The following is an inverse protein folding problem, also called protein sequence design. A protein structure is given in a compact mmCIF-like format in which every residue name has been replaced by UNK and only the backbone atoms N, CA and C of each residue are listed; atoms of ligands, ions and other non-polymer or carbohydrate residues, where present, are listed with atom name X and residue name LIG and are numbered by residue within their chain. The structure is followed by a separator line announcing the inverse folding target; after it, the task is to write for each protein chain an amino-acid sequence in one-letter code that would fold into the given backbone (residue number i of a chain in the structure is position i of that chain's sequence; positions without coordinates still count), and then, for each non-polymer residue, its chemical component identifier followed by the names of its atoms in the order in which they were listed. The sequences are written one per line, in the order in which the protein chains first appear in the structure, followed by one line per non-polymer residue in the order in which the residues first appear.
data_IF_610582192562
#
_entry.id   IF_610582192562
#
_cell.length_a   1.000
_cell.length_b   1.000
_cell.length_c   1.000
_cell.angle_alpha   90.00
_cell.angle_beta   90.00
_cell.angle_gamma   90.00
#
_symmetry.space_group_name_H-M   'P 1'
#
loop_
_entity.id
_entity.type
_entity.pdbx_description
1 polymer ?
#
# COMPACT_ATOMS: atom_id res chain seq x y z
N UNK A 1 -33.69 27.51 10.15
CA UNK A 1 -33.12 25.97 8.84
C UNK A 1 -31.35 25.72 9.07
N UNK A 2 -31.16 24.64 9.61
CA UNK A 2 -29.52 24.63 10.33
C UNK A 2 -29.00 23.91 9.11
N UNK A 3 -28.07 24.76 7.82
CA UNK A 3 -27.42 23.91 7.32
C UNK A 3 -26.74 22.99 7.35
N UNK A 4 -26.52 22.33 6.49
CA UNK A 4 -26.52 20.39 6.43
C UNK A 4 -26.17 19.82 5.26
N UNK A 5 -24.76 18.65 6.23
CA UNK A 5 -24.92 17.88 3.68
C UNK A 5 -24.83 16.81 4.54
N UNK A 6 -24.73 15.56 3.47
CA UNK A 6 -24.69 14.19 3.69
C UNK A 6 -23.27 13.99 2.84
N UNK A 7 -22.46 13.64 3.47
CA UNK A 7 -21.41 12.45 3.59
C UNK A 7 -21.35 12.07 2.22
N UNK A 8 -20.82 11.98 1.02
CA UNK A 8 -20.66 11.12 0.07
C UNK A 8 -19.18 10.57 -0.28
N UNK A 9 -19.63 9.15 0.12
CA UNK A 9 -18.13 7.87 -0.30
C UNK A 9 -17.62 8.10 -1.58
N UNK A 10 -18.70 8.71 -2.69
CA UNK A 10 -18.28 8.66 -4.28
C UNK A 10 -17.38 9.88 -3.94
N UNK A 11 -17.29 10.58 -3.16
CA UNK A 11 -16.28 11.88 -3.00
C UNK A 11 -14.96 11.49 -2.50
N UNK A 12 -14.19 10.94 -3.94
CA UNK A 12 -12.86 10.60 -4.05
C UNK A 12 -12.25 11.55 -5.21
N UNK A 13 -10.57 11.27 -5.42
CA UNK A 13 -9.71 12.03 -6.23
C UNK A 13 -10.17 11.85 -8.08
N UNK A 14 -10.59 11.03 -8.18
CA UNK A 14 -11.12 10.29 -9.52
C UNK A 14 -12.57 10.19 -10.05
N UNK A 15 -13.15 10.71 -8.97
CA UNK A 15 -14.91 10.22 -8.98
C UNK A 15 -15.23 11.87 -10.00
N UNK A 16 -15.89 11.86 -10.80
CA UNK A 16 -17.04 13.17 -11.55
C UNK A 16 -17.42 13.64 -10.79
N UNK A 17 -17.72 13.84 -9.46
CA UNK A 17 -18.58 14.24 -8.33
C UNK A 17 -17.72 15.66 -8.14
N UNK A 18 -16.16 14.93 -8.27
CA UNK A 18 -15.27 16.54 -8.07
C UNK A 18 -14.91 17.79 -8.62
N UNK A 19 -15.64 18.76 -8.03
CA UNK A 19 -15.27 20.21 -8.78
C UNK A 19 -14.31 20.72 -8.50
N UNK A 20 -13.30 20.63 -7.59
CA UNK A 20 -12.02 21.30 -7.47
C UNK A 20 -11.00 20.50 -6.89
N UNK A 21 -9.79 20.40 -7.26
CA UNK A 21 -8.33 19.64 -6.98
C UNK A 21 -7.36 21.01 -6.35
N UNK A 22 -6.78 20.94 -5.55
CA UNK A 22 -5.67 21.70 -4.65
C UNK A 22 -4.72 20.64 -3.87
N UNK A 23 -3.64 20.55 -4.70
CA UNK A 23 -2.71 19.20 -3.89
C UNK A 23 -3.43 17.81 -3.54
N UNK A 24 -3.86 17.78 -2.01
CA UNK A 24 -4.14 16.02 -1.88
C UNK A 24 -5.82 16.71 -1.31
N UNK A 25 -6.14 17.88 -1.92
CA UNK A 25 -7.30 18.24 -1.23
C UNK A 25 -8.20 18.63 -2.10
N UNK A 26 -9.32 17.93 -2.36
CA UNK A 26 -10.91 18.08 -3.23
C UNK A 26 -12.25 18.37 -2.68
N UNK A 27 -13.03 19.05 -3.01
CA UNK A 27 -14.14 19.66 -2.87
C UNK A 27 -15.55 18.67 -3.94
N UNK A 28 -16.49 18.86 -3.52
CA UNK A 28 -18.00 18.46 -4.19
C UNK A 28 -18.58 19.78 -3.24
N UNK A 29 -20.04 19.62 -3.87
CA UNK A 29 -20.81 20.34 -3.88
C UNK A 29 -22.47 19.45 -3.12
N UNK A 30 -22.99 19.13 -2.34
CA UNK A 30 -23.70 18.67 -1.89
C UNK A 30 -25.08 18.90 -3.03
N UNK A 31 -25.29 17.94 -3.74
CA UNK A 31 -26.49 18.53 -4.36
C UNK A 31 -27.97 19.16 -4.01
N UNK A 32 -28.38 18.65 -3.23
CA UNK A 32 -29.32 18.97 -1.94
C UNK A 32 -29.45 20.04 -1.45
N UNK A 33 -28.21 20.57 -0.73
CA UNK A 33 -27.68 21.68 -0.17
C UNK A 33 -27.01 22.63 -0.99
N UNK A 34 -26.68 22.73 -1.47
CA UNK A 34 -25.30 23.62 -2.25
C UNK A 34 -24.66 23.76 -1.14
N UNK A 35 -24.02 22.81 -0.12
CA UNK A 35 -23.08 23.15 0.81
C UNK A 35 -21.99 22.83 -0.03
N UNK A 36 -20.53 23.18 0.36
CA UNK A 36 -19.62 22.59 0.14
C UNK A 36 -18.90 21.37 1.72
N UNK A 37 -18.20 20.43 0.75
CA UNK A 37 -17.13 19.42 1.71
C UNK A 37 -16.29 19.13 1.11
N UNK A 38 -15.15 19.73 1.74
CA UNK A 38 -13.54 19.39 1.78
C UNK A 38 -13.63 17.60 1.58
N UNK A 39 -12.64 17.40 0.96
CA UNK A 39 -12.11 15.65 1.17
C UNK A 39 -10.36 15.86 1.19
N UNK A 40 -9.95 15.23 2.47
CA UNK A 40 -8.10 15.65 2.41
C UNK A 40 -7.68 14.12 2.10
N UNK A 41 -7.32 13.68 0.82
CA UNK A 41 -6.41 12.75 0.76
C UNK A 41 -5.45 12.06 1.24
N UNK A 42 -4.87 10.92 2.14
CA UNK A 42 -4.02 10.61 2.82
C UNK A 42 -3.00 9.06 2.41
N UNK A 43 -2.35 9.41 1.33
CA UNK A 43 -2.05 7.90 0.93
C UNK A 43 -1.39 7.76 1.67
N UNK A 44 -0.74 6.02 2.05
CA UNK A 44 -0.27 5.79 2.57
C UNK A 44 -0.33 6.49 4.44
N UNK A 45 -1.16 6.29 4.85
CA UNK A 45 -1.07 6.93 6.48
C UNK A 45 -0.29 6.39 7.29
N UNK A 46 0.46 6.84 8.40
CA UNK A 46 1.55 6.91 9.30
C UNK A 46 0.66 5.80 10.05
N UNK A 47 2.16 4.29 9.50
CA UNK A 47 1.36 3.05 10.55
C UNK A 47 0.33 2.07 9.71
N UNK A 48 -0.04 2.44 8.72
CA UNK A 48 -1.34 2.39 7.51
C UNK A 48 -0.70 1.98 6.17
N UNK A 49 0.39 1.54 5.87
CA UNK A 49 1.09 1.01 4.97
C UNK A 49 0.20 0.62 3.76
N UNK A 50 0.13 0.83 2.36
CA UNK A 50 -0.96 0.03 1.96
C UNK A 50 -2.15 0.63 1.79
N UNK A 51 -2.41 1.56 2.53
CA UNK A 51 -4.22 2.09 2.55
C UNK A 51 -3.95 3.91 2.47
N UNK A 52 -5.73 4.04 2.01
CA UNK A 52 -5.85 5.02 1.78
C UNK A 52 -6.40 5.85 3.05
N UNK A 53 -6.23 7.39 3.21
CA UNK A 53 -7.73 7.70 3.88
C UNK A 53 -8.11 8.94 3.57
N UNK A 54 -9.29 9.27 3.74
CA UNK A 54 -10.38 10.31 2.64
C UNK A 54 -10.64 10.72 4.05
N UNK A 55 -10.61 11.95 4.30
CA UNK A 55 -11.58 12.87 5.67
C UNK A 55 -12.56 13.83 5.10
N UNK A 56 -13.80 13.75 5.14
CA UNK A 56 -14.43 14.17 4.33
C UNK A 56 -15.26 15.15 5.76
N UNK A 57 -14.97 16.71 5.20
CA UNK A 57 -15.21 17.58 6.32
C UNK A 57 -16.10 18.86 5.72
N UNK A 58 -17.25 19.45 6.25
CA UNK A 58 -17.85 20.60 5.34
C UNK A 58 -17.09 22.07 6.03
N UNK A 59 -17.06 22.40 5.00
CA UNK A 59 -16.34 23.29 4.21
C UNK A 59 -16.45 24.03 5.38
N UNK A 60 -18.26 25.40 6.05
CA UNK A 60 -18.11 25.91 7.25
C UNK A 60 -18.24 25.18 8.12
N UNK A 61 -17.75 25.07 9.16
CA UNK A 61 -17.84 24.66 10.52
C UNK A 61 -19.21 24.82 10.58
N UNK A 62 -20.48 26.02 11.04
CA UNK A 62 -21.24 25.65 11.20
C UNK A 62 -22.17 24.92 10.66
N UNK A 63 -21.83 24.20 9.38
CA UNK A 63 -22.66 23.03 8.74
C UNK A 63 -22.79 21.64 9.00
N UNK A 64 -23.89 21.43 9.41
CA UNK A 64 -23.84 19.97 10.12
C UNK A 64 -23.82 18.74 9.44
N UNK A 65 -23.24 17.46 9.85
CA UNK A 65 -23.47 16.32 9.39
C UNK A 65 -24.93 15.61 9.47
N UNK A 66 -25.87 15.58 8.35
CA UNK A 66 -26.84 15.06 8.87
C UNK A 66 -27.16 13.39 7.65
N UNK A 67 -25.75 13.39 7.27
CA UNK A 67 -26.41 11.68 6.55
C UNK A 67 -25.19 11.45 6.17
N UNK A 68 -24.89 10.19 5.75
CA UNK A 68 -23.54 9.69 4.74
C UNK A 68 -24.52 8.76 3.64
N UNK A 69 -23.78 8.48 2.42
CA UNK A 69 -24.54 7.80 1.41
C UNK A 69 -23.22 7.14 0.62
N UNK A 70 -23.88 6.32 -0.19
CA UNK A 70 -22.58 5.52 -1.28
C UNK A 70 -23.34 5.44 -2.69
N UNK A 71 -23.08 6.05 -3.79
CA UNK A 71 -23.40 5.36 -4.64
C UNK A 71 -25.34 5.97 -5.08
N UNK A 72 -25.46 6.85 -4.22
CA UNK A 72 -26.53 7.62 -4.01
C UNK A 72 -27.47 6.47 -2.61
N UNK A 73 -26.84 5.82 -2.10
CA UNK A 73 -27.72 4.92 -1.36
C UNK A 73 -27.41 5.01 0.14
N UNK A 74 -28.33 5.52 0.84
CA UNK A 74 -27.82 6.03 2.12
C UNK A 74 -27.31 5.13 3.47
N UNK A 75 -26.59 5.18 3.97
CA UNK A 75 -25.73 4.50 4.35
C UNK A 75 -26.43 4.40 6.10
N UNK A 76 -26.43 3.05 6.35
CA UNK A 76 -27.45 2.79 7.80
C UNK A 76 -26.13 1.92 8.99
N UNK A 77 -26.65 1.78 10.30
CA UNK A 77 -25.88 1.30 11.24
C UNK A 77 -24.93 2.81 11.82
N UNK A 78 -25.14 3.64 11.54
CA UNK A 78 -24.31 4.64 11.88
C UNK A 78 -26.01 5.49 13.00
N UNK A 79 -25.38 6.17 14.00
CA UNK A 79 -25.84 6.74 14.90
C UNK A 79 -26.85 7.93 14.52
N UNK A 80 -28.12 8.13 14.76
CA UNK A 80 -29.16 8.69 14.52
C UNK A 80 -28.49 10.16 14.35
N UNK A 81 -27.88 10.46 15.00
CA UNK A 81 -27.33 11.80 14.97
C UNK A 81 -26.04 11.89 14.93
N UNK A 82 -25.54 12.52 13.41
CA UNK A 82 -24.30 12.67 12.86
C UNK A 82 -23.80 14.61 13.07
N UNK A 83 -24.50 15.09 13.83
CA UNK A 83 -24.57 16.83 13.62
C UNK A 83 -23.23 17.07 14.53
N UNK A 84 -23.12 15.92 15.45
CA UNK A 84 -22.22 16.14 16.65
C UNK A 84 -20.96 15.85 16.35
N UNK A 85 -20.33 15.13 15.16
CA UNK A 85 -19.25 14.98 14.22
C UNK A 85 -19.24 15.98 13.33
N UNK A 86 -17.97 16.71 13.47
CA UNK A 86 -17.41 17.64 12.57
C UNK A 86 -16.61 16.68 11.07
N UNK A 87 -16.36 15.49 11.10
CA UNK A 87 -15.70 14.92 9.92
C UNK A 87 -16.30 13.65 10.06
N UNK A 88 -16.15 13.37 8.63
CA UNK A 88 -16.51 11.35 8.59
C UNK A 88 -14.90 10.70 7.93
N UNK A 89 -14.19 10.22 8.42
CA UNK A 89 -12.92 9.49 7.76
C UNK A 89 -12.94 7.86 7.34
N UNK A 90 -12.93 8.13 5.92
CA UNK A 90 -13.11 6.50 5.14
C UNK A 90 -11.42 6.36 4.65
N UNK A 91 -11.57 4.64 5.44
CA UNK A 91 -10.36 4.09 4.95
C UNK A 91 -10.58 3.13 3.85
N UNK A 92 -9.70 2.96 2.40
CA UNK A 92 -9.80 2.40 1.71
C UNK A 92 -8.47 1.67 1.28
N UNK A 93 -8.58 0.54 0.90
CA UNK A 93 -7.45 -0.18 0.51
C UNK A 93 -6.47 0.50 -0.56
N UNK A 94 -5.39 0.44 -0.58
CA UNK A 94 -4.88 0.95 -1.61
C UNK A 94 -4.34 0.78 -3.30
N UNK A 95 -4.77 -1.09 -3.15
CA UNK A 95 -4.67 -1.65 -3.99
C UNK A 95 -6.31 -1.00 -5.39
N UNK A 96 -7.63 -0.98 -4.37
CA UNK A 96 -8.71 -1.13 -4.81
C UNK A 96 -8.60 0.48 -5.74
N UNK A 97 -8.91 0.23 -7.02
CA UNK A 97 -8.81 1.51 -7.99
C UNK A 97 -10.16 2.31 -8.00
N UNK A 98 -11.07 1.67 -7.15
CA UNK A 98 -12.45 2.17 -6.91
C UNK A 98 -13.49 2.80 -5.86
N UNK A 99 -12.12 2.93 -5.10
CA UNK A 99 -12.11 3.74 -3.78
C UNK A 99 -13.50 2.83 -2.64
N UNK A 100 -13.56 1.84 -2.03
CA UNK A 100 -14.52 0.98 -1.85
C UNK A 100 -14.20 1.33 -0.46
N UNK A 101 -15.01 1.54 0.78
CA UNK A 101 -14.80 1.69 1.91
C UNK A 101 -14.81 0.71 2.40
N UNK A 102 -13.78 0.29 3.44
CA UNK A 102 -13.68 -1.14 4.42
C UNK A 102 -13.98 -0.24 5.82
N UNK A 103 -13.46 0.90 5.98
CA UNK A 103 -13.71 0.90 7.58
C UNK A 103 -14.07 2.74 7.45
N UNK A 104 -14.89 2.88 8.21
CA UNK A 104 -15.37 4.75 8.30
C UNK A 104 -15.36 5.20 9.71
N UNK A 105 -14.35 6.14 10.02
CA UNK A 105 -14.57 6.43 11.66
C UNK A 105 -14.83 7.64 11.72
N UNK A 106 -16.08 8.40 12.78
CA UNK A 106 -16.66 9.39 13.02
C UNK A 106 -15.71 10.38 14.02
N UNK A 107 -15.57 11.33 13.70
CA UNK A 107 -15.08 12.44 14.19
C UNK A 107 -13.51 11.96 14.55
N UNK A 108 -13.22 12.77 15.49
CA UNK A 108 -11.64 12.40 16.02
C UNK A 108 -11.64 10.97 17.10
N UNK A 109 -12.78 10.76 17.38
CA UNK A 109 -12.88 9.79 18.62
C UNK A 109 -12.38 8.05 18.25
N UNK A 110 -12.79 7.44 18.88
CA UNK A 110 -12.40 5.84 18.47
C UNK A 110 -13.62 5.29 18.28
N UNK A 111 -14.80 6.40 17.36
CA UNK A 111 -16.07 5.69 16.60
C UNK A 111 -15.96 4.95 15.32
N UNK A 112 -15.22 3.91 15.39
CA UNK A 112 -15.09 3.03 14.17
C UNK A 112 -16.16 2.29 13.61
N UNK A 113 -16.37 2.22 12.50
CA UNK A 113 -17.53 1.06 11.66
C UNK A 113 -16.75 0.41 11.02
N UNK A 114 -17.56 -0.85 10.66
CA UNK A 114 -16.90 -1.40 8.99
C UNK A 114 -18.42 -2.31 8.55
N UNK A 115 -18.51 -2.17 7.18
CA UNK A 115 -19.71 -2.60 6.63
C UNK A 115 -19.29 -3.94 6.48
N UNK A 116 -20.48 -4.59 6.33
CA UNK A 116 -20.73 -5.80 5.77
C UNK A 116 -20.20 -5.89 4.08
N UNK A 117 -20.20 -7.11 3.63
CA UNK A 117 -19.39 -7.51 2.26
C UNK A 117 -20.13 -6.59 1.09
N UNK A 118 -21.37 -7.00 1.51
CA UNK A 118 -22.31 -6.30 0.25
C UNK A 118 -23.09 -5.64 0.52
N UNK A 119 -23.78 -4.63 1.59
CA UNK A 119 -24.79 -3.82 2.24
C UNK A 119 -24.46 -2.24 2.79
N UNK A 120 -25.53 -2.01 2.48
CA UNK A 120 -25.34 -0.26 2.58
C UNK A 120 -25.85 -0.37 4.60
N UNK A 121 -24.89 -1.26 5.15
CA UNK A 121 -25.21 -1.38 6.51
C UNK A 121 -23.96 -1.26 7.02
N UNK A 122 -23.76 -0.64 8.79
CA UNK A 122 -22.22 -0.46 9.23
C UNK A 122 -22.29 -0.89 10.35
N UNK A 123 -21.46 -1.50 11.24
CA UNK A 123 -21.38 -2.46 12.67
C UNK A 123 -20.11 -1.35 13.26
N UNK A 124 -20.64 -0.94 14.36
CA UNK A 124 -19.54 -0.44 15.10
C UNK A 124 -18.50 -1.58 15.37
N UNK A 125 -17.06 -1.55 15.55
CA UNK A 125 -16.33 -1.98 15.31
C UNK A 125 -15.63 -2.18 16.85
N UNK A 126 -16.27 -1.47 17.72
CA UNK A 126 -15.11 -1.49 19.04
C UNK A 126 -13.86 -1.64 19.00
N UNK A 127 -13.36 -1.39 18.22
CA UNK A 127 -11.89 -0.97 18.68
C UNK A 127 -11.50 0.41 19.16
N UNK A 128 -10.41 0.45 19.73
CA UNK A 128 -9.66 2.16 19.83
C UNK A 128 -8.68 1.85 18.45
N UNK A 129 -7.78 3.23 18.46
CA UNK A 129 -7.31 3.59 17.49
C UNK A 129 -6.05 2.51 17.11
N UNK A 130 -5.30 2.10 18.74
CA UNK A 130 -4.46 0.94 18.41
C UNK A 130 -4.53 -0.47 17.60
N UNK A 131 -5.98 -0.33 17.68
CA UNK A 131 -6.30 -1.80 16.86
C UNK A 131 -6.63 -1.83 15.20
N UNK A 132 -7.10 -0.49 14.85
CA UNK A 132 -7.34 -0.41 13.32
C UNK A 132 -6.98 -0.93 12.73
N UNK A 133 -5.11 -1.17 12.27
CA UNK A 133 -4.53 -1.17 11.42
C UNK A 133 -5.01 -3.11 11.46
N UNK A 134 -5.30 -3.60 12.15
CA UNK A 134 -5.65 -5.21 12.41
C UNK A 134 -6.85 -5.63 11.52
N UNK A 135 -7.96 -4.38 12.38
CA UNK A 135 -9.62 -4.05 11.66
C UNK A 135 -9.45 -3.88 9.80
N UNK A 136 -8.45 -3.10 9.73
CA UNK A 136 -7.94 -2.63 7.89
C UNK A 136 -7.55 -3.97 7.15
N UNK A 137 -6.33 -4.79 8.12
CA UNK A 137 -5.89 -5.76 7.52
C UNK A 137 -7.13 -7.07 7.21
N UNK A 138 -8.18 -7.19 8.22
CA UNK A 138 -9.36 -8.39 8.32
C UNK A 138 -10.60 -8.22 7.09
N UNK A 139 -10.88 -6.19 6.85
CA UNK A 139 -11.13 -5.89 6.46
C UNK A 139 -11.21 -5.90 4.72
N UNK A 140 -10.06 -5.85 4.30
CA UNK A 140 -9.41 -5.77 3.85
C UNK A 140 -9.04 -7.52 2.43
N UNK A 141 -8.78 -8.42 3.76
CA UNK A 141 -8.57 -9.92 3.48
C UNK A 141 -10.64 -10.27 2.82
N UNK A 142 -11.35 -9.81 3.38
CA UNK A 142 -12.59 -9.96 3.37
C UNK A 142 -13.40 -9.64 2.14
N UNK A 143 -13.10 -8.11 1.91
CA UNK A 143 -13.61 -7.51 1.29
C UNK A 143 -13.12 -7.73 -0.39
N UNK A 144 -11.68 -8.06 -0.30
CA UNK A 144 -10.61 -7.38 -1.51
C UNK A 144 -10.15 -9.01 -1.67
N UNK A 145 -9.86 -9.53 -1.00
CA UNK A 145 -9.17 -10.76 -0.66
C UNK A 145 -7.87 -10.30 -0.92
N UNK A 146 -7.55 -9.36 0.05
CA UNK A 146 -5.93 -8.32 -0.23
C UNK A 146 -5.12 -9.09 1.28
N UNK A 147 -4.41 -10.27 0.82
CA UNK A 147 -4.39 -11.48 1.98
C UNK A 147 -2.67 -10.74 2.18
N UNK A 148 -2.23 -10.85 3.45
CA UNK A 148 -0.54 -10.92 4.09
C UNK A 148 0.11 -11.89 4.19
N UNK A 149 0.74 -11.62 3.27
CA UNK A 149 2.43 -12.48 2.69
C UNK A 149 3.46 -12.29 3.84
N UNK A 150 3.69 -13.75 4.83
CA UNK A 150 5.00 -13.59 5.20
C UNK A 150 5.96 -13.95 4.51
N UNK A 151 6.66 -13.40 3.91
CA UNK A 151 8.09 -13.41 2.80
C UNK A 151 9.09 -14.14 3.87
N UNK A 152 9.23 -14.72 5.29
CA UNK A 152 9.89 -15.44 5.76
C UNK A 152 9.89 -16.85 5.33
N UNK A 153 8.67 -17.35 4.54
CA UNK A 153 8.34 -18.84 4.92
C UNK A 153 8.84 -19.01 3.18
N UNK A 154 9.31 -20.47 3.21
CA UNK A 154 10.03 -21.04 2.10
C UNK A 154 10.64 -22.01 1.73
N UNK A 155 9.13 -22.40 2.43
CA UNK A 155 8.96 -24.09 2.30
C UNK A 155 8.07 -24.37 0.73
N UNK A 156 7.50 -25.83 0.32
CA UNK A 156 6.89 -25.65 -0.97
C UNK A 156 5.37 -26.25 -0.51
N UNK A 157 4.93 -25.92 1.01
CA UNK A 157 3.46 -25.86 1.69
C UNK A 157 3.00 -24.27 1.56
N UNK A 158 1.46 -24.55 1.38
CA UNK A 158 0.79 -23.40 1.63
C UNK A 158 0.46 -22.67 2.43
N UNK A 159 0.21 -21.79 2.75
CA UNK A 159 -0.11 -21.50 4.37
C UNK A 159 -0.98 -20.21 4.95
N UNK A 160 -1.81 -20.37 5.60
CA UNK A 160 -2.88 -19.42 6.09
C UNK A 160 -2.34 -17.72 6.27
N UNK A 161 -3.62 -17.04 5.47
CA UNK A 161 -3.67 -15.72 5.61
C UNK A 161 -3.77 -15.12 7.24
N UNK A 162 -2.99 -14.24 7.88
CA UNK A 162 -2.76 -13.65 9.32
C UNK A 162 -3.96 -13.33 9.63
N UNK A 163 -4.43 -12.41 8.50
CA UNK A 163 -5.68 -11.60 8.57
C UNK A 163 -7.01 -12.81 8.68
N UNK A 164 -7.25 -12.50 8.04
CA UNK A 164 -8.94 -13.79 7.79
C UNK A 164 -8.49 -15.29 8.50
N UNK A 165 -7.69 -15.85 8.42
CA UNK A 165 -7.72 -17.43 8.90
C UNK A 165 -7.50 -18.08 7.73
N UNK A 166 -8.12 -17.82 6.29
CA UNK A 166 -8.29 -18.83 5.45
C UNK A 166 -7.23 -19.35 5.22
N UNK A 167 -7.38 -21.05 5.14
CA UNK A 167 -6.55 -22.17 5.06
C UNK A 167 -5.71 -21.90 3.88
N UNK A 168 -4.83 -21.98 3.80
CA UNK A 168 -3.96 -22.14 2.33
C UNK A 168 -4.37 -21.48 1.36
N UNK A 169 -4.89 -19.91 2.29
CA UNK A 169 -4.68 -18.79 1.49
C UNK A 169 -3.67 -17.88 0.86
N UNK A 170 -2.27 -18.92 0.63
CA UNK A 170 -1.22 -18.02 0.12
C UNK A 170 -0.41 -19.69 -0.34
N UNK A 171 -0.05 -20.13 -1.72
CA UNK A 171 0.44 -20.76 -2.07
C UNK A 171 2.05 -20.24 -2.03
N UNK A 172 2.58 -21.76 -2.15
CA UNK A 172 4.30 -21.37 -1.90
C UNK A 172 4.89 -22.84 -3.59
N UNK A 173 5.88 -22.02 -4.24
CA UNK A 173 6.38 -22.46 -5.03
C UNK A 173 8.00 -22.34 -4.68
N UNK A 174 8.55 -23.00 -4.49
CA UNK A 174 10.51 -22.93 -3.80
C UNK A 174 11.40 -23.72 -4.72
N UNK A 175 12.37 -22.59 -5.41
CA UNK A 175 13.12 -23.39 -6.13
C UNK A 175 14.24 -23.07 -6.08
N UNK A 176 15.31 -23.49 -6.20
CA UNK A 176 16.71 -23.46 -6.38
C UNK A 176 17.25 -23.27 -7.34
N UNK A 177 17.74 -21.66 -7.76
CA UNK A 177 18.67 -21.35 -8.98
C UNK A 177 19.71 -21.24 -8.09
N UNK A 178 20.92 -22.42 -8.91
CA UNK A 178 22.46 -22.27 -8.64
C UNK A 178 22.60 -22.32 -7.15
N UNK A 179 22.73 -20.64 -6.58
CA UNK A 179 23.04 -20.98 -5.11
C UNK A 179 22.68 -19.99 -4.47
N UNK A 180 21.62 -19.58 -4.56
CA UNK A 180 19.95 -18.93 -3.97
C UNK A 180 19.25 -19.78 -3.91
N UNK A 181 17.76 -19.68 -3.09
CA UNK A 181 16.72 -19.85 -3.14
C UNK A 181 15.14 -18.63 -4.21
N UNK A 182 14.90 -19.01 -4.71
CA UNK A 182 13.75 -18.16 -5.27
C UNK A 182 12.16 -19.13 -4.48
N UNK A 183 11.46 -17.98 -4.49
CA UNK A 183 10.47 -18.49 -3.65
C UNK A 183 9.00 -17.77 -4.29
N UNK A 184 8.46 -18.55 -4.67
CA UNK A 184 7.26 -17.37 -5.03
C UNK A 184 5.83 -17.47 -3.95
N UNK A 185 5.07 -16.58 -3.75
CA UNK A 185 4.22 -16.65 -2.83
C UNK A 185 3.05 -16.13 -3.81
N UNK A 186 2.00 -16.89 -3.80
CA UNK A 186 0.90 -16.64 -5.01
C UNK A 186 -0.77 -16.60 -3.73
N UNK A 187 -1.24 -15.52 -3.66
CA UNK A 187 -2.02 -15.77 -2.61
C UNK A 187 -3.62 -16.03 -3.46
N UNK A 188 -4.17 -16.29 -2.98
CA UNK A 188 -5.83 -16.76 -3.46
C UNK A 188 -6.68 -15.50 -4.17
N UNK A 189 -5.68 -14.72 -4.37
CA UNK A 189 -6.37 -13.12 -4.36
C UNK A 189 -5.27 -11.88 -5.06
N UNK A 190 -5.40 -11.00 -3.66
CA UNK A 190 -3.74 -10.27 -4.20
C UNK A 190 -3.40 -9.50 -2.85
N UNK A 191 -1.79 -9.56 -2.87
CA UNK A 191 -1.06 -8.96 -2.00
C UNK A 191 -1.99 -7.49 -1.14
N UNK A 192 -2.11 -7.59 0.09
CA UNK A 192 -2.42 -6.81 1.30
C UNK A 192 -1.25 -5.96 1.43
N UNK A 193 -0.37 -7.07 2.24
CA UNK A 193 0.36 -6.39 2.76
C UNK A 193 1.59 -7.74 3.27
N UNK A 194 3.18 -6.79 3.08
CA UNK A 194 4.14 -7.75 3.92
C UNK A 194 4.47 -8.28 4.61
N UNK A 195 4.98 -9.07 5.58
CA UNK A 195 5.66 -9.18 7.10
C UNK A 195 6.96 -9.98 6.61
N UNK A 196 7.59 -10.40 7.53
CA UNK A 196 9.13 -10.98 7.37
C UNK A 196 8.91 -11.39 8.91
N UNK A 197 8.26 -12.67 9.12
CA UNK A 197 8.06 -13.18 10.01
C UNK A 197 6.55 -12.40 11.41
N UNK A 198 7.29 -12.22 12.44
CA UNK A 198 6.46 -11.24 13.15
C UNK A 198 6.09 -9.72 12.53
N UNK A 199 7.16 -9.08 12.08
CA UNK A 199 7.46 -8.03 11.81
C UNK A 199 6.95 -7.54 10.48
N UNK A 200 5.80 -6.25 10.42
CA UNK A 200 5.82 -5.72 9.39
C UNK A 200 6.44 -5.24 8.55
N UNK A 201 6.55 -5.07 7.12
CA UNK A 201 7.39 -4.14 6.39
C UNK A 201 6.70 -3.29 6.11
N UNK A 202 6.54 -1.97 6.66
CA UNK A 202 6.07 -1.01 6.19
C UNK A 202 6.80 -0.06 5.14
N UNK A 203 7.82 -0.42 4.71
CA UNK A 203 8.59 0.19 3.66
C UNK A 203 8.32 0.47 2.48
N UNK A 204 7.81 -0.97 2.00
CA UNK A 204 6.93 -1.35 0.83
C UNK A 204 5.56 -1.03 0.52
N UNK A 205 4.67 -0.15 0.24
CA UNK A 205 3.30 0.29 -0.18
C UNK A 205 2.81 -0.60 -1.15
N UNK A 206 2.00 -1.20 -0.79
CA UNK A 206 1.06 -2.24 -1.45
C UNK A 206 0.00 -1.88 -2.17
N UNK A 207 0.28 -0.90 -3.28
CA UNK A 207 -0.95 0.44 -4.10
C UNK A 207 -1.02 0.04 -5.31
N UNK A 208 -1.73 -1.54 -4.98
CA UNK A 208 -2.25 -2.40 -6.61
C UNK A 208 -2.34 -3.52 -6.61
N UNK A 209 -2.61 -3.73 -7.36
CA UNK A 209 -3.54 -5.37 -7.44
C UNK A 209 -2.21 -6.71 -8.00
N UNK A 210 -1.20 -6.78 -6.93
CA UNK A 210 -0.05 -7.94 -6.83
C UNK A 210 -0.80 -9.02 -6.67
N UNK A 211 -0.77 -10.07 -7.96
CA UNK A 211 -0.99 -11.50 -7.76
C UNK A 211 0.08 -12.02 -6.84
N UNK A 212 0.94 -12.25 -7.53
CA UNK A 212 2.30 -13.06 -7.25
C UNK A 212 3.68 -12.45 -6.53
N UNK A 213 4.29 -12.78 -5.31
CA UNK A 213 5.70 -11.94 -4.82
C UNK A 213 6.52 -13.33 -5.10
N UNK A 214 7.68 -12.89 -5.96
CA UNK A 214 9.20 -13.69 -5.61
C UNK A 214 10.12 -13.31 -4.49
N UNK A 215 10.45 -14.53 -3.72
CA UNK A 215 11.47 -14.03 -2.56
C UNK A 215 12.59 -14.34 -2.56
N UNK A 216 13.95 -13.86 -3.22
CA UNK A 216 15.11 -14.15 -3.20
C UNK A 216 15.46 -14.59 -1.74
N UNK A 217 16.54 -15.69 -1.56
CA UNK A 217 17.12 -16.19 -0.42
C UNK A 217 18.77 -16.56 -0.77
N UNK A 218 19.92 -15.82 -0.27
CA UNK A 218 21.01 -16.25 -0.57
C UNK A 218 21.52 -16.34 1.01
N UNK A 219 22.56 -17.31 1.63
CA UNK A 219 22.87 -18.43 0.62
C UNK A 219 21.44 -19.69 0.28
N UNK A 220 21.02 -20.71 -0.57
CA UNK A 220 20.07 -21.45 -1.40
C UNK A 220 19.86 -22.06 0.53
N UNK A 221 20.69 -23.02 0.75
CA UNK A 221 20.90 -23.56 2.24
C UNK A 221 19.91 -22.85 3.43
N UNK A 222 19.85 -21.60 3.15
CA UNK A 222 18.62 -20.89 3.98
C UNK A 222 19.07 -21.04 5.49
N UNK A 223 20.01 -21.21 6.01
CA UNK A 223 20.37 -20.74 7.39
C UNK A 223 19.93 -19.44 8.55
N UNK A 224 20.53 -18.84 8.75
CA UNK A 224 20.71 -17.69 9.67
C UNK A 224 20.01 -16.34 8.23
N UNK A 225 20.34 -16.39 7.21
CA UNK A 225 20.09 -16.12 6.00
C UNK A 225 18.43 -15.84 5.88
N UNK A 226 18.08 -14.34 6.12
CA UNK A 226 16.83 -13.97 5.32
C UNK A 226 16.58 -13.61 4.37
N UNK A 227 15.21 -13.39 4.04
CA UNK A 227 15.16 -12.62 2.43
C UNK A 227 15.43 -11.71 2.32
N UNK A 228 16.03 -11.41 0.99
CA UNK A 228 17.44 -10.43 0.90
C UNK A 228 17.12 -9.41 -0.73
N UNK A 229 15.63 -9.69 -1.22
CA UNK A 229 15.54 -9.40 -2.70
C UNK A 229 13.82 -9.83 -3.09
N UNK A 230 13.00 -8.95 -3.35
CA UNK A 230 11.69 -9.50 -3.65
C UNK A 230 11.25 -8.58 -5.42
N UNK A 231 10.56 -9.52 -6.20
CA UNK A 231 10.33 -8.96 -7.07
C UNK A 231 8.57 -9.10 -7.21
N UNK A 232 8.65 -7.94 -7.71
CA UNK A 232 6.78 -7.78 -8.12
C UNK A 232 6.76 -8.30 -9.39
N UNK A 233 5.85 -8.99 -10.04
CA UNK A 233 5.69 -9.48 -11.50
C UNK A 233 4.97 -8.72 -11.87
N UNK A 234 4.00 -7.89 -11.60
CA UNK A 234 3.00 -7.09 -12.68
C UNK A 234 4.12 -5.51 -12.70
N UNK A 235 4.92 -5.26 -11.82
CA UNK A 235 5.34 -4.19 -11.70
C UNK A 235 6.79 -3.59 -12.30
N UNK A 236 7.95 -5.30 -12.61
CA UNK A 236 8.59 -5.46 -12.82
C UNK A 236 9.76 -5.02 -12.14
N UNK A 237 9.28 -4.71 -10.78
CA UNK A 237 9.67 -4.00 -9.54
C UNK A 237 10.39 -4.58 -8.80
N UNK A 238 12.07 -4.41 -8.43
CA UNK A 238 12.78 -5.06 -7.85
C UNK A 238 13.13 -4.16 -6.39
N UNK A 239 12.71 -4.71 -5.22
CA UNK A 239 13.02 -4.11 -3.89
C UNK A 239 13.78 -5.15 -3.10
N UNK A 240 14.90 -4.41 -2.72
CA UNK A 240 16.30 -5.03 -1.72
C UNK A 240 16.61 -4.59 -0.72
N UNK A 241 16.53 -5.62 0.67
CA UNK A 241 16.50 -5.10 1.66
C UNK A 241 18.10 -4.43 1.86
N UNK A 242 18.26 -3.56 2.63
CA UNK A 242 19.38 -2.52 3.49
C UNK A 242 20.12 -3.10 3.32
N UNK A 243 20.02 -4.29 4.66
CA UNK A 243 21.55 -4.76 5.29
C UNK A 243 20.54 -6.29 5.68
N UNK A 244 21.51 -7.17 5.76
CA UNK A 244 21.40 -8.41 6.11
C UNK A 244 20.55 -8.66 7.70
N UNK A 245 20.72 -7.26 8.43
CA UNK A 245 20.14 -7.15 9.96
C UNK A 245 18.92 -6.48 9.91
N UNK A 246 18.94 -5.41 8.99
CA UNK A 246 17.50 -4.27 8.91
C UNK A 246 16.12 -4.94 8.22
N UNK A 247 15.14 -4.48 8.92
CA UNK A 247 13.49 -4.82 8.37
C UNK A 247 12.88 -3.52 6.75
N UNK A 248 14.27 -2.78 6.97
CA UNK A 248 13.86 -1.91 5.73
C UNK A 248 14.69 -2.27 4.45
N UNK A 249 13.28 -1.94 3.37
CA UNK A 249 13.69 -2.05 2.41
C UNK A 249 13.58 -0.96 1.32
N UNK A 250 14.41 -0.88 0.27
CA UNK A 250 14.54 -0.16 -0.57
C UNK A 250 14.19 -0.41 -2.15
N UNK A 251 13.60 0.23 -3.07
CA UNK A 251 13.77 -0.17 -4.61
C UNK A 251 15.00 0.09 -5.24
N UNK A 252 15.32 -0.61 -6.55
CA UNK A 252 16.88 -0.98 -7.14
C UNK A 252 16.28 -0.45 -8.26
N UNK A 253 17.43 0.13 -8.62
CA UNK A 253 17.11 1.15 -9.82
C UNK A 253 18.42 0.10 -10.79
N UNK A 254 18.28 -0.97 -10.46
CA UNK A 254 19.01 -1.90 -11.39
C UNK A 254 17.97 -2.27 -12.93
N UNK A 255 17.67 -1.45 -13.73
CA UNK A 255 17.18 -1.26 -14.74
C UNK A 255 17.19 -2.84 -15.47
N UNK A 256 18.24 -3.44 -15.32
CA UNK A 256 18.45 -4.72 -16.01
C UNK A 256 18.83 -6.09 -15.49
N UNK A 257 17.66 -5.47 -14.30
CA UNK A 257 17.43 -7.60 -13.92
C UNK A 257 16.46 -8.02 -14.37
N UNK A 258 17.20 -9.14 -15.20
CA UNK A 258 15.84 -10.45 -15.68
C UNK A 258 15.51 -11.04 -14.49
N UNK A 259 14.22 -11.10 -14.09
CA UNK A 259 13.57 -12.74 -13.75
C UNK A 259 14.81 -13.58 -13.90
N UNK A 260 15.09 -13.85 -15.47
CA UNK A 260 15.68 -15.13 -15.87
C UNK A 260 17.44 -15.07 -15.73
N UNK A 261 17.87 -14.25 -15.60
CA UNK A 261 19.02 -13.83 -15.52
C UNK A 261 19.58 -14.01 -14.06
N UNK A 262 19.93 -15.26 -13.65
CA UNK A 262 20.52 -15.99 -11.85
C UNK A 262 21.68 -15.35 -12.13
N UNK A 263 22.35 -15.08 -13.27
CA UNK A 263 23.75 -14.85 -12.60
C UNK A 263 23.91 -13.00 -11.88
N UNK A 264 22.87 -12.50 -12.67
CA UNK A 264 23.02 -10.93 -12.30
C UNK A 264 22.61 -10.82 -10.99
N UNK A 265 21.00 -11.87 -10.23
CA UNK A 265 20.55 -11.98 -9.57
C UNK A 265 21.47 -12.49 -8.39
N UNK A 266 22.14 -13.47 -8.87
CA UNK A 266 22.81 -14.12 -7.76
C UNK A 266 24.07 -13.20 -7.03
N UNK A 267 24.75 -11.86 -8.14
CA UNK A 267 25.98 -10.97 -8.35
C UNK A 267 25.20 -10.08 -6.98
N UNK A 268 24.29 -9.60 -7.14
CA UNK A 268 23.43 -8.80 -6.52
C UNK A 268 22.74 -9.32 -5.07
N UNK A 269 22.37 -10.35 -5.27
CA UNK A 269 22.61 -11.33 -3.86
C UNK A 269 23.35 -11.51 -2.66
N UNK A 270 24.84 -11.70 -3.45
CA UNK A 270 25.90 -11.81 -2.47
C UNK A 270 26.38 -10.29 -2.29
N UNK A 271 26.51 -9.38 -3.46
CA UNK A 271 26.49 -7.52 -2.36
C UNK A 271 25.85 -7.33 -1.37
N UNK A 272 24.46 -7.69 -1.52
CA UNK A 272 23.28 -7.77 -0.52
C UNK A 272 23.63 -8.36 0.90
N UNK A 273 24.33 -9.58 1.09
CA UNK A 273 25.16 -10.29 1.80
C UNK A 273 26.41 -9.67 2.74
N UNK A 274 27.09 -8.66 1.92
CA UNK A 274 28.20 -8.15 2.48
C UNK A 274 28.98 -9.18 1.74
N UNK A 275 28.94 -10.10 1.06
CA UNK A 275 29.77 -11.10 0.29
C UNK A 275 30.04 -10.50 -1.15
N UNK A 276 30.37 -9.32 -0.86
CA UNK A 276 31.14 -8.51 -2.17
C UNK A 276 32.49 -9.24 -2.65
N UNK A 277 32.75 -9.87 -3.31
CA UNK A 277 33.98 -10.29 -3.57
C UNK A 277 34.64 -8.93 -4.21
N UNK A 278 35.54 -8.72 -3.09
CA UNK A 278 36.46 -7.03 -3.47
C UNK A 278 37.19 -6.90 -4.97
N UNK A 279 36.56 -5.87 -5.14
CA UNK A 279 37.33 -5.68 -6.81
C UNK A 279 38.36 -6.42 -6.83
N UNK A 280 38.66 -7.77 -8.05
CA UNK A 280 39.26 -8.60 -8.03
C UNK A 280 41.30 -7.87 -7.79
N UNK A 281 42.36 -7.83 -7.54
CA UNK A 281 43.80 -7.68 -7.74
C UNK A 281 43.64 -6.77 -8.94
N UNK A 282 43.11 -7.74 -10.08
CA UNK A 282 42.83 -6.61 -11.35
C UNK A 282 42.47 -5.85 -11.46
N UNK A 283 40.69 -5.51 -11.06
CA UNK A 283 40.06 -4.70 -10.84
C UNK A 283 40.82 -2.66 -10.29
N UNK A 284 41.45 -3.40 -9.11
CA UNK A 284 42.22 -2.29 -8.58
C UNK A 284 42.98 -1.43 -8.71
N UNK A 285 43.83 -2.28 -10.30
CA UNK A 285 44.54 -1.91 -10.80
C UNK A 285 44.18 -0.55 -11.76
N UNK A 286 43.36 -0.22 -11.88
CA UNK A 286 42.71 0.69 -12.81
C UNK A 286 41.72 1.87 -12.75
N UNK A 287 41.89 2.01 -11.12
CA UNK A 287 41.06 2.93 -10.58
C UNK A 287 42.01 4.10 -10.23
N UNK A 288 42.49 5.44 -10.64
CA UNK A 288 42.79 6.27 -9.95
C UNK A 288 41.27 7.30 -9.73
N UNK A 289 41.76 7.53 -8.58
CA UNK A 289 40.45 8.53 -7.85
C UNK A 289 40.22 9.64 -8.15
N UNK A 290 39.12 9.97 -8.80
CA UNK A 290 38.87 11.25 -8.84
C UNK A 290 37.20 11.18 -7.60
N UNK A 291 37.71 12.46 -7.25
CA UNK A 291 36.74 12.18 -5.93
C UNK A 291 35.08 11.94 -6.25
N UNK A 292 34.53 11.84 -5.14
CA UNK A 292 33.02 11.66 -4.60
C UNK A 292 32.79 12.47 -3.41
N UNK A 293 31.68 13.45 -3.78
CA UNK A 293 30.94 14.32 -2.55
C UNK A 293 29.79 13.54 -2.71
N UNK A 294 29.06 13.04 -1.51
CA UNK A 294 27.77 12.58 -1.16
C UNK A 294 27.12 13.39 -1.02
N UNK A 295 26.09 13.51 -2.17
CA UNK A 295 24.79 14.20 -1.93
C UNK A 295 23.60 13.63 -2.23
N UNK A 296 22.52 13.47 -1.42
CA UNK A 296 21.54 12.89 -0.80
C UNK A 296 20.70 12.71 -1.96
N UNK A 297 20.30 11.58 -2.89
CA UNK A 297 18.94 11.12 -3.92
C UNK A 297 17.82 10.49 -3.59
N UNK A 298 17.66 10.35 -2.49
CA UNK A 298 16.95 9.19 -1.86
C UNK A 298 15.74 9.61 -1.77
N UNK A 299 14.60 10.65 -2.19
CA UNK A 299 13.68 10.88 -2.05
C UNK A 299 12.79 10.64 -3.54
N UNK A 300 13.32 11.07 -4.47
CA UNK A 300 13.24 11.48 -5.48
C UNK A 300 12.54 10.04 -6.16
N UNK A 301 13.04 9.37 -6.13
CA UNK A 301 13.20 8.16 -7.00
C UNK A 301 11.97 6.93 -6.07
N UNK A 302 12.28 7.10 -5.30
CA UNK A 302 10.48 6.62 -4.24
C UNK A 302 9.31 7.27 -5.14
N UNK A 303 9.22 8.13 -5.03
CA UNK A 303 8.03 8.84 -5.45
C UNK A 303 8.00 8.32 -7.31
N UNK A 304 8.89 8.25 -7.88
CA UNK A 304 8.83 7.98 -9.26
C UNK A 304 8.55 6.76 -9.15
N UNK A 305 8.73 5.63 -8.20
CA UNK A 305 8.23 4.15 -8.76
C UNK A 305 6.76 4.01 -7.70
N UNK A 306 6.44 4.40 -6.82
CA UNK A 306 5.45 3.55 -6.11
C UNK A 306 4.68 4.72 -5.99
N UNK A 307 4.70 6.20 -6.35
CA UNK A 307 3.82 7.35 -6.17
C UNK A 307 3.35 7.97 -7.63
N UNK A 308 2.21 7.59 -8.56
CA UNK A 308 2.11 7.92 -9.73
C UNK A 308 1.62 9.19 -9.35
N UNK A 309 1.37 9.93 -8.51
CA UNK A 309 0.83 11.14 -8.52
C UNK A 309 1.55 11.93 -7.99
N UNK A 310 2.66 11.85 -7.94
CA UNK A 310 3.83 12.70 -7.10
C UNK A 310 5.21 12.58 -8.43
N UNK A 311 5.08 11.71 -9.22
CA UNK A 311 5.82 11.88 -10.23
C UNK A 311 5.93 12.82 -11.27
N UNK A 312 6.56 14.21 -11.43
CA UNK A 312 6.60 15.03 -11.95
C UNK A 312 6.71 14.66 -13.73
N UNK A 313 7.44 13.90 -13.72
CA UNK A 313 7.78 12.99 -15.31
C UNK A 313 6.25 12.51 -15.25
N UNK A 314 5.75 11.50 -14.70
CA UNK A 314 4.34 10.84 -14.80
C UNK A 314 3.10 11.31 -15.12
N UNK A 315 3.13 13.01 -14.37
CA UNK A 315 2.37 13.65 -14.87
C UNK A 315 1.90 14.61 -16.01
N UNK A 316 3.69 14.54 -16.52
CA UNK A 316 3.64 15.24 -18.16
C UNK A 316 3.20 14.02 -18.69
N UNK A 317 3.78 13.06 -18.90
CA UNK A 317 3.37 11.32 -19.60
C UNK A 317 1.63 11.39 -19.58
N UNK A 318 0.83 11.90 -18.33
CA UNK A 318 0.03 11.69 -18.61
C UNK A 318 -0.87 12.97 -19.55
N UNK A 319 -0.65 14.40 -19.58
CA UNK A 319 -0.75 15.58 -19.84
C UNK A 319 -0.58 15.34 -21.23
N UNK A 320 0.49 14.77 -21.57
CA UNK A 320 1.24 14.22 -22.93
C UNK A 320 -0.22 13.41 -23.88
N UNK A 321 -0.79 12.40 -23.32
CA UNK A 321 -1.40 11.52 -23.22
C UNK A 321 -2.85 11.98 -23.22
N UNK A 322 -3.27 12.97 -22.91
CA UNK A 322 -4.61 13.32 -22.96
C UNK A 322 -4.65 14.65 -24.06
N UNK A 323 -3.47 15.35 -24.64
CA UNK A 323 -3.39 15.62 -25.93
C UNK A 323 -3.25 15.50 -27.29
N UNK A 324 -3.33 13.89 -27.18
CA UNK A 324 -3.77 13.17 -28.58
C UNK A 324 -5.21 12.19 -28.46
#
# INVERSE_FOLDING_TARGET
MTNSVTIDFDGYPKSPAIDIIIGNTYYYTDDLTNEQVEITLTVNPPNLSGYEKLEHKPKDPKVKIKGIQYSTIPQNGFPPDLSRYESVTVYCWGGDSNYKPIVVRLGSGDDYYKGAVAEDSWNPAGIKSSGLLNLLENESCRCHSAHILDISKKGNESYDCSACKQQNAITLHSETVKDYKRVAHTPGGFVGRLKNGQDSINSIPITRDISDVYVYWYPKDGGKSGPLLIYFSLDSAWIKRVSKASNEWTPTVEDELDNDDSSKILKLLKKIKGNSEGPSAGDIAGYVAEGLTSGGVGTEAYNFFFNPNRSATRQIIRLLTMLI
#
